data_IF_538997576382
#
_entry.id   IF_538997576382
#
_cell.length_a   1.000
_cell.length_b   1.000
_cell.length_c   1.000
_cell.angle_alpha   90.00
_cell.angle_beta   90.00
_cell.angle_gamma   90.00
#
_symmetry.space_group_name_H-M   'P 1'
#
loop_
_entity.id
_entity.type
_entity.pdbx_description
1 polymer ?
#
# COMPACT_ATOMS: atom_id res chain seq x y z
N UNK A 1 -12.17 -15.78 48.87
CA UNK A 1 -11.91 -15.57 47.62
C UNK A 1 -12.43 -13.96 47.33
N UNK A 2 -11.41 -12.63 46.87
CA UNK A 2 -12.34 -11.69 46.53
C UNK A 2 -12.74 -11.82 45.38
N UNK A 3 -13.62 -11.07 45.09
CA UNK A 3 -14.22 -11.31 43.29
C UNK A 3 -13.50 -10.46 42.45
N UNK A 4 -13.24 -10.75 41.52
CA UNK A 4 -12.75 -10.14 40.54
C UNK A 4 -13.51 -9.09 40.06
N UNK A 5 -12.45 -8.02 40.09
CA UNK A 5 -12.75 -6.25 39.70
C UNK A 5 -13.01 -6.05 38.26
N UNK A 6 -14.42 -6.63 38.04
CA UNK A 6 -15.19 -5.87 37.27
C UNK A 6 -14.43 -4.69 36.37
N UNK A 7 -14.50 -5.17 34.82
CA UNK A 7 -13.81 -3.96 34.11
C UNK A 7 -14.74 -3.04 34.08
N UNK A 8 -14.36 -1.64 34.88
CA UNK A 8 -15.20 -0.74 34.37
C UNK A 8 -14.93 -0.15 33.29
N UNK A 9 -15.96 0.24 32.23
CA UNK A 9 -15.98 1.05 30.84
C UNK A 9 -15.67 2.65 31.57
N UNK A 10 -14.35 3.36 31.59
CA UNK A 10 -14.38 4.55 32.26
C UNK A 10 -13.86 5.84 31.00
N UNK A 11 -14.13 4.98 29.33
CA UNK A 11 -13.93 5.79 28.78
C UNK A 11 -12.41 5.67 28.22
N UNK A 12 -11.48 5.61 28.54
CA UNK A 12 -10.51 5.37 28.51
C UNK A 12 -9.85 5.01 27.27
N UNK A 13 -10.78 4.47 26.23
CA UNK A 13 -10.57 4.11 24.71
C UNK A 13 -10.75 5.15 23.85
N UNK A 14 -10.99 6.15 24.19
CA UNK A 14 -11.09 7.38 23.24
C UNK A 14 -10.45 8.78 23.98
N UNK A 15 -9.91 8.24 24.98
CA UNK A 15 -9.12 9.80 26.04
C UNK A 15 -7.94 9.67 25.73
N UNK A 16 -7.54 10.27 25.12
CA UNK A 16 -6.30 11.12 24.61
C UNK A 16 -5.13 12.02 25.51
N UNK A 17 -6.09 12.48 26.50
CA UNK A 17 -5.33 13.35 27.55
C UNK A 17 -4.79 12.66 29.19
N UNK A 18 -5.82 11.40 29.06
CA UNK A 18 -5.57 10.43 30.27
C UNK A 18 -6.10 11.23 31.35
N UNK A 19 -6.78 12.02 31.78
CA UNK A 19 -8.02 11.98 32.21
C UNK A 19 -8.66 11.29 33.13
N UNK A 20 -8.33 10.46 32.59
CA UNK A 20 -9.17 8.85 33.26
C UNK A 20 -8.00 8.03 34.91
N UNK A 21 -6.88 8.82 34.36
CA UNK A 21 -6.13 8.30 35.54
C UNK A 21 -6.14 9.08 36.99
N UNK A 22 -6.86 10.33 36.28
CA UNK A 22 -7.14 11.31 37.72
C UNK A 22 -9.01 10.63 38.42
N UNK A 23 -9.43 10.33 37.81
CA UNK A 23 -10.61 9.38 38.06
C UNK A 23 -10.87 8.39 39.04
N UNK A 24 -9.69 7.20 38.04
CA UNK A 24 -9.69 5.92 38.18
C UNK A 24 -8.27 6.09 39.70
N UNK A 25 -7.56 6.29 39.08
CA UNK A 25 -6.27 6.13 39.83
C UNK A 25 -6.00 7.05 41.24
N UNK A 26 -6.55 8.32 41.15
CA UNK A 26 -6.58 9.58 41.82
C UNK A 26 -5.41 10.55 42.16
N UNK A 27 -5.94 11.97 42.32
CA UNK A 27 -5.09 12.97 42.11
C UNK A 27 -3.95 13.20 42.09
N UNK A 28 -3.46 12.36 42.93
CA UNK A 28 -1.32 11.93 43.13
C UNK A 28 -1.04 11.68 41.41
N UNK A 29 -1.79 11.31 40.48
CA UNK A 29 -1.45 11.03 39.04
C UNK A 29 -0.94 12.36 38.46
N UNK A 30 -1.86 13.84 39.09
CA UNK A 30 -1.27 14.70 38.33
C UNK A 30 -0.42 14.43 37.18
N UNK A 31 0.65 14.56 37.86
CA UNK A 31 1.99 14.79 37.11
C UNK A 31 2.33 13.60 35.91
N UNK A 32 2.30 12.70 36.37
CA UNK A 32 2.28 11.51 35.44
C UNK A 32 1.10 11.73 34.01
N UNK A 33 -0.29 12.31 34.71
CA UNK A 33 -1.40 12.67 33.05
C UNK A 33 -0.86 13.87 32.72
N UNK A 34 -0.64 14.55 32.95
CA UNK A 34 0.05 15.94 32.17
C UNK A 34 1.05 16.10 31.58
N UNK A 35 2.22 15.11 31.64
CA UNK A 35 3.26 14.31 31.01
C UNK A 35 2.58 13.68 29.66
N UNK A 36 2.01 12.80 30.15
CA UNK A 36 0.77 11.50 29.38
C UNK A 36 0.33 12.42 28.32
N UNK A 37 -0.68 13.68 28.89
CA UNK A 37 -1.37 14.11 27.72
C UNK A 37 -0.09 14.92 26.64
N UNK A 38 1.00 15.73 27.42
CA UNK A 38 1.63 16.68 26.28
C UNK A 38 2.15 15.76 24.96
N UNK A 39 2.77 14.49 25.55
CA UNK A 39 3.71 13.98 24.66
C UNK A 39 2.40 12.91 23.86
N UNK A 40 2.02 13.06 23.96
CA UNK A 40 0.03 12.41 23.21
C UNK A 40 0.05 13.34 22.09
N UNK A 41 -0.07 14.45 22.54
CA UNK A 41 -0.76 15.74 21.99
C UNK A 41 0.15 15.81 20.35
N UNK A 42 1.68 15.22 21.11
CA UNK A 42 2.49 15.39 19.89
C UNK A 42 2.54 14.29 19.18
N UNK A 43 1.66 13.25 18.76
CA UNK A 43 1.81 12.31 18.19
C UNK A 43 1.11 12.16 17.24
N UNK A 44 1.61 11.63 15.94
CA UNK A 44 0.89 11.79 14.82
C UNK A 44 0.16 9.91 14.26
N UNK A 45 0.94 8.73 14.92
CA UNK A 45 0.83 7.48 14.59
C UNK A 45 0.96 6.61 15.60
N UNK A 46 0.25 5.30 15.13
CA UNK A 46 -0.17 4.77 16.35
C UNK A 46 -0.69 4.99 18.14
N UNK A 47 -1.35 5.70 17.88
CA UNK A 47 -2.03 6.65 19.31
C UNK A 47 -2.67 5.42 19.87
N UNK A 48 -3.08 4.58 19.48
CA UNK A 48 -3.91 3.68 19.79
C UNK A 48 -3.26 2.61 20.38
N UNK A 49 -2.14 2.24 20.03
CA UNK A 49 -1.04 1.11 20.66
C UNK A 49 -0.44 2.05 21.31
N UNK A 50 -0.09 3.00 21.30
CA UNK A 50 0.83 4.01 22.59
C UNK A 50 -0.07 4.09 23.68
N UNK A 51 -1.85 4.50 23.24
CA UNK A 51 -2.30 4.94 24.81
C UNK A 51 -2.75 3.50 25.42
N UNK A 52 -2.61 2.14 24.75
CA UNK A 52 -2.69 0.92 25.28
C UNK A 52 -1.06 0.64 26.13
N UNK A 53 -0.44 0.81 25.91
CA UNK A 53 0.82 0.91 26.23
C UNK A 53 1.44 1.72 27.49
N UNK A 54 0.67 3.12 27.40
CA UNK A 54 0.70 3.89 28.78
C UNK A 54 -0.17 3.42 29.75
N UNK A 55 -1.23 2.80 29.23
CA UNK A 55 -1.98 2.31 30.47
C UNK A 55 -1.81 1.69 31.00
N UNK A 56 -1.20 0.33 30.62
CA UNK A 56 -0.33 -0.85 31.22
C UNK A 56 0.86 -0.41 31.87
N UNK A 57 1.50 0.66 31.91
CA UNK A 57 2.81 1.22 32.32
C UNK A 57 1.88 1.93 33.45
N UNK A 58 1.05 2.78 33.66
CA UNK A 58 1.01 3.25 34.69
C UNK A 58 -0.03 2.49 35.76
N UNK A 59 -0.61 1.51 35.34
CA UNK A 59 -1.33 0.82 36.31
C UNK A 59 -0.96 -0.39 36.39
N UNK A 60 -0.50 -1.06 35.62
CA UNK A 60 0.88 -2.54 35.71
C UNK A 60 2.00 -2.35 36.85
N UNK A 61 2.70 -1.49 36.01
CA UNK A 61 4.04 -0.81 36.46
C UNK A 61 4.54 0.05 37.61
N UNK A 62 4.00 1.43 37.57
CA UNK A 62 4.24 2.31 38.28
C UNK A 62 3.18 1.87 39.48
N UNK A 63 2.03 1.69 39.32
CA UNK A 63 1.02 1.70 40.75
C UNK A 63 2.08 0.67 41.81
N UNK A 64 2.01 -0.22 41.13
CA UNK A 64 2.22 -2.12 41.61
C UNK A 64 3.79 -1.78 41.97
N UNK A 65 5.01 -1.30 41.71
CA UNK A 65 6.35 -1.44 41.71
C UNK A 65 6.92 -0.27 41.77
N UNK A 66 6.24 1.02 41.56
CA UNK A 66 7.26 2.00 41.78
C UNK A 66 5.74 2.97 42.04
N UNK A 67 5.21 2.52 43.33
CA UNK A 67 4.37 4.09 43.80
C UNK A 67 5.30 5.17 44.42
N UNK A 68 5.92 5.03 44.88
CA UNK A 68 6.84 6.15 45.31
C UNK A 68 7.17 6.98 44.22
N UNK A 69 6.96 6.89 43.20
CA UNK A 69 7.53 7.28 41.83
C UNK A 69 6.22 8.28 40.83
N UNK A 70 4.91 7.84 42.04
CA UNK A 70 3.54 9.20 41.80
C UNK A 70 3.70 10.15 42.44
N UNK A 71 3.97 10.01 43.62
CA UNK A 71 4.38 11.25 44.73
C UNK A 71 5.67 11.97 44.50
N UNK A 72 6.54 11.47 43.86
CA UNK A 72 8.14 12.25 43.24
C UNK A 72 8.82 11.70 42.35
N UNK A 73 8.33 12.13 40.98
CA UNK A 73 8.43 11.48 40.21
C UNK A 73 10.12 11.57 39.29
N UNK A 74 10.87 12.26 40.34
CA UNK A 74 12.49 11.36 40.53
C UNK A 74 12.83 11.06 40.94
N UNK A 75 12.48 10.19 42.04
CA UNK A 75 12.24 8.77 42.30
C UNK A 75 12.23 7.86 41.70
N UNK A 76 11.19 7.84 40.63
CA UNK A 76 11.49 6.97 38.92
C UNK A 76 12.70 6.39 38.56
N UNK A 77 13.66 7.48 38.47
CA UNK A 77 14.81 7.43 37.66
C UNK A 77 16.16 6.92 38.93
N UNK A 78 15.86 8.16 40.10
CA UNK A 78 17.08 7.57 41.44
C UNK A 78 17.12 6.61 41.71
N UNK A 79 15.13 5.92 41.91
CA UNK A 79 15.28 4.77 43.15
C UNK A 79 14.47 5.15 44.32
N UNK A 80 14.37 4.15 45.25
CA UNK A 80 13.34 4.22 46.22
C UNK A 80 14.06 2.87 47.23
N UNK A 81 14.49 3.15 48.64
CA UNK A 81 14.50 2.05 49.24
C UNK A 81 15.15 1.12 49.08
N UNK A 82 16.64 1.17 48.34
CA UNK A 82 17.50 0.18 47.68
C UNK A 82 16.60 -0.20 45.95
N UNK A 83 15.54 0.24 46.07
CA UNK A 83 13.93 -0.41 44.51
C UNK A 83 14.75 0.79 43.65
N UNK A 84 14.74 0.29 42.53
CA UNK A 84 15.46 0.52 41.42
C UNK A 84 14.17 -0.13 40.28
N UNK A 85 13.50 1.19 39.45
CA UNK A 85 12.96 0.64 37.95
C UNK A 85 13.74 0.00 37.03
N UNK A 86 13.35 -0.89 36.14
CA UNK A 86 14.27 -1.64 35.50
C UNK A 86 13.43 -2.29 34.15
N UNK A 87 14.14 -2.45 33.28
CA UNK A 87 13.57 -3.03 31.56
C UNK A 87 12.79 -4.44 32.09
N UNK A 88 14.03 -5.00 32.98
CA UNK A 88 13.78 -6.64 32.60
C UNK A 88 12.56 -6.77 33.99
N UNK A 89 12.59 -6.01 34.90
CA UNK A 89 11.09 -5.84 35.79
C UNK A 89 9.81 -5.77 35.45
N UNK A 90 9.99 -4.49 34.09
CA UNK A 90 8.55 -4.26 33.15
C UNK A 90 8.10 -5.19 32.54
N UNK A 91 9.11 -5.97 31.64
CA UNK A 91 9.01 -6.65 30.75
C UNK A 91 8.18 -8.48 30.94
N UNK A 92 8.80 -8.19 32.18
CA UNK A 92 7.98 -9.83 33.35
C UNK A 92 6.81 -9.12 33.32
N UNK A 93 6.07 -8.16 33.64
CA UNK A 93 4.97 -7.97 33.48
C UNK A 93 4.03 -7.66 32.51
N UNK A 94 4.45 -7.03 31.36
CA UNK A 94 3.95 -7.20 30.21
C UNK A 94 3.74 -8.37 29.71
N UNK A 95 5.06 -9.54 29.74
CA UNK A 95 4.66 -11.33 29.17
C UNK A 95 3.77 -11.60 30.58
N UNK A 96 3.41 -11.29 31.48
CA UNK A 96 2.40 -12.04 32.09
C UNK A 96 0.78 -11.70 31.44
N UNK A 97 0.78 -10.45 30.90
CA UNK A 97 -0.71 -9.84 30.53
C UNK A 97 -0.95 -9.97 28.96
N UNK A 98 0.41 -9.71 28.44
CA UNK A 98 0.07 -9.68 27.03
C UNK A 98 1.14 -11.34 26.37
N UNK A 99 0.74 -11.78 25.46
CA UNK A 99 1.32 -13.32 24.80
C UNK A 99 1.67 -13.09 23.76
N UNK A 100 1.66 -11.88 22.71
CA UNK A 100 2.08 -11.91 21.36
C UNK A 100 3.35 -10.95 21.54
N UNK A 101 4.44 -11.37 21.28
CA UNK A 101 5.65 -10.74 21.11
C UNK A 101 5.84 -9.38 20.25
N UNK A 102 5.53 -9.68 19.36
CA UNK A 102 5.20 -8.29 19.04
C UNK A 102 4.36 -6.92 19.51
N UNK A 103 3.52 -7.34 20.17
CA UNK A 103 2.84 -6.57 21.21
C UNK A 103 3.39 -5.99 22.59
N UNK A 104 3.99 -6.96 23.00
CA UNK A 104 5.01 -7.01 24.38
C UNK A 104 6.06 -5.90 23.91
N UNK A 105 7.06 -6.06 22.68
CA UNK A 105 7.92 -5.24 22.09
C UNK A 105 7.16 -4.28 21.93
N UNK A 106 6.04 -3.53 21.52
CA UNK A 106 5.64 -2.06 21.29
C UNK A 106 5.32 -1.51 22.77
N UNK A 107 4.75 -2.30 23.56
CA UNK A 107 4.63 -1.69 24.94
C UNK A 107 6.00 -1.28 25.68
N UNK A 108 7.10 -2.30 25.59
CA UNK A 108 8.00 -1.87 26.15
C UNK A 108 8.66 -0.70 25.14
N UNK A 109 8.70 -0.60 24.00
CA UNK A 109 9.29 0.83 23.10
C UNK A 109 8.88 2.15 23.66
N UNK A 110 7.10 1.52 23.68
CA UNK A 110 6.59 2.80 23.82
C UNK A 110 6.61 3.44 24.81
N UNK A 111 6.30 2.89 26.19
CA UNK A 111 7.25 3.29 27.52
C UNK A 111 8.39 3.90 27.90
N UNK A 112 9.11 3.21 26.91
CA UNK A 112 10.71 3.85 26.66
C UNK A 112 10.81 5.01 26.23
N UNK A 113 9.86 5.42 25.15
CA UNK A 113 9.95 6.58 24.07
C UNK A 113 9.11 7.81 24.93
N UNK A 114 8.26 7.06 26.17
CA UNK A 114 7.35 8.10 26.66
C UNK A 114 8.42 8.65 28.15
N UNK A 115 8.89 7.80 28.45
CA UNK A 115 10.31 8.28 29.70
C UNK A 115 11.14 9.00 29.38
N UNK A 116 11.81 8.96 27.78
CA UNK A 116 13.08 9.74 27.00
C UNK A 116 11.95 11.25 26.66
N UNK A 117 10.60 11.26 26.49
CA UNK A 117 10.62 12.52 26.38
C UNK A 117 9.93 12.96 27.65
N UNK A 118 9.95 12.80 28.73
CA UNK A 118 9.86 13.17 30.43
C UNK A 118 11.22 13.71 30.44
N UNK A 119 12.31 12.79 30.25
CA UNK A 119 13.94 13.35 30.51
C UNK A 119 13.82 14.56 29.56
N UNK A 120 13.72 15.11 28.56
CA UNK A 120 14.03 16.04 28.41
C UNK A 120 13.19 17.02 28.03
N UNK A 121 12.00 16.94 28.74
CA UNK A 121 10.77 17.79 28.85
C UNK A 121 10.61 18.66 30.61
N UNK A 122 11.76 17.55 31.59
CA UNK A 122 11.67 18.09 33.06
C UNK A 122 12.89 17.81 33.61
N UNK A 123 13.99 17.40 33.19
CA UNK A 123 15.23 16.57 33.30
C UNK A 123 16.16 17.22 32.38
N UNK A 124 16.04 18.07 31.52
CA UNK A 124 16.91 18.39 30.83
C UNK A 124 17.88 19.89 30.92
N UNK A 125 19.01 19.99 30.63
CA UNK A 125 19.32 21.38 30.95
C UNK A 125 19.78 21.94 29.69
N UNK A 126 19.92 22.84 29.76
CA UNK A 126 21.30 23.45 28.25
C UNK A 126 22.32 23.21 28.92
N UNK A 127 23.63 22.84 28.13
CA UNK A 127 24.81 23.03 28.40
C UNK A 127 25.34 24.70 27.41
N UNK A 128 26.84 24.65 27.52
CA UNK A 128 27.13 26.18 27.47
C UNK A 128 27.28 26.52 25.87
N UNK A 129 27.17 25.33 25.20
CA UNK A 129 26.75 25.48 23.60
C UNK A 129 24.96 25.57 22.99
N UNK A 130 23.98 25.17 24.21
CA UNK A 130 22.84 25.66 23.99
C UNK A 130 22.25 24.09 23.67
N UNK A 131 23.10 22.77 24.05
CA UNK A 131 22.50 21.65 23.35
C UNK A 131 21.89 21.34 24.94
N UNK A 132 20.74 20.48 24.69
CA UNK A 132 20.00 19.92 26.01
C UNK A 132 20.56 19.17 26.32
N UNK A 133 21.45 18.61 27.57
CA UNK A 133 21.77 17.93 27.99
C UNK A 133 20.78 16.75 29.32
N UNK A 134 20.68 15.56 28.96
CA UNK A 134 19.53 14.89 30.42
C UNK A 134 20.61 14.91 31.42
N UNK A 135 19.78 15.36 32.39
CA UNK A 135 20.39 15.33 33.84
C UNK A 135 20.27 13.88 34.63
N UNK A 136 19.35 12.78 34.55
CA UNK A 136 18.81 11.81 34.67
C UNK A 136 19.24 10.49 33.40
N UNK A 137 18.94 9.40 33.69
CA UNK A 137 18.95 8.22 32.75
C UNK A 137 18.03 7.74 32.31
N UNK A 138 17.03 7.45 31.37
CA UNK A 138 15.95 6.39 31.44
C UNK A 138 16.36 4.88 31.97
N UNK A 139 15.68 4.35 32.80
CA UNK A 139 15.83 2.77 33.53
C UNK A 139 15.75 1.89 32.29
N UNK A 140 14.38 2.31 31.32
CA UNK A 140 14.24 1.59 30.53
C UNK A 140 14.97 1.10 29.53
N UNK A 141 14.75 0.29 28.74
CA UNK A 141 15.47 -0.39 27.60
C UNK A 141 14.71 -0.56 25.92
N UNK A 142 15.22 0.22 24.80
CA UNK A 142 14.51 -0.75 23.70
C UNK A 142 14.46 -2.09 23.36
N UNK A 143 13.30 -2.72 23.42
CA UNK A 143 13.82 -3.90 22.92
C UNK A 143 13.69 -4.09 21.19
N UNK A 144 15.41 -4.49 20.51
CA UNK A 144 15.54 -4.67 19.33
C UNK A 144 14.89 -5.47 18.75
N UNK A 145 14.05 -5.24 16.91
CA UNK A 145 13.75 -5.96 16.32
C UNK A 145 14.66 -6.95 15.34
N UNK A 146 14.66 -7.72 16.22
CA UNK A 146 15.66 -9.22 15.21
C UNK A 146 14.78 -9.12 13.98
N UNK A 147 14.92 -8.99 12.91
CA UNK A 147 14.76 -9.13 11.50
C UNK A 147 15.58 -10.27 11.58
N UNK A 148 14.64 -11.75 11.16
CA UNK A 148 14.64 -12.58 10.37
C UNK A 148 14.64 -12.72 8.91
N UNK A 149 14.92 -12.42 8.52
CA UNK A 149 15.46 -12.30 6.95
C UNK A 149 14.27 -13.93 6.70
N UNK A 150 13.58 -14.38 6.91
CA UNK A 150 13.00 -15.66 6.06
C UNK A 150 12.62 -15.29 4.53
N UNK A 151 14.29 -15.71 3.73
CA UNK A 151 14.04 -15.97 2.54
C UNK A 151 12.72 -16.62 1.89
N UNK A 152 12.04 -16.72 1.58
CA UNK A 152 10.83 -17.50 1.56
C UNK A 152 11.53 -18.33 0.04
N UNK A 153 11.57 -19.75 0.69
CA UNK A 153 11.87 -20.52 -0.75
C UNK A 153 10.97 -21.40 -1.04
N UNK A 154 9.91 -20.52 -1.87
CA UNK A 154 8.27 -21.01 -2.09
C UNK A 154 8.99 -21.79 -3.41
N UNK A 155 8.54 -22.71 -3.99
CA UNK A 155 8.57 -23.15 -4.93
C UNK A 155 7.47 -22.44 -6.15
N UNK A 156 8.73 -22.04 -7.69
CA UNK A 156 7.79 -21.24 -8.53
C UNK A 156 6.76 -22.03 -9.04
N UNK A 157 5.57 -21.76 -9.20
CA UNK A 157 4.41 -21.90 -9.54
C UNK A 157 4.22 -22.57 -10.34
N UNK A 158 3.77 -23.44 -11.52
CA UNK A 158 4.22 -25.04 -11.99
C UNK A 158 3.81 -23.65 -13.57
N UNK A 159 3.94 -23.48 -14.75
CA UNK A 159 3.63 -22.67 -15.95
C UNK A 159 2.21 -23.26 -16.53
N UNK A 160 1.71 -24.42 -16.52
CA UNK A 160 0.62 -25.27 -16.38
C UNK A 160 -1.16 -24.44 -15.24
N UNK A 161 -0.72 -23.79 -14.00
CA UNK A 161 -1.10 -23.02 -13.54
C UNK A 161 -0.97 -21.75 -13.90
N UNK A 162 -0.51 -20.92 -14.39
CA UNK A 162 -0.15 -20.01 -15.00
C UNK A 162 -1.21 -20.00 -16.30
N UNK A 163 -1.12 -20.98 -16.92
CA UNK A 163 -2.15 -20.98 -17.97
C UNK A 163 -3.52 -20.84 -17.82
N UNK A 164 -3.84 -21.61 -17.08
CA UNK A 164 -5.21 -21.85 -16.55
C UNK A 164 -5.61 -20.62 -15.78
N UNK A 165 -4.71 -19.96 -15.00
CA UNK A 165 -4.75 -18.88 -14.63
C UNK A 165 -5.39 -17.37 -15.19
N UNK A 166 -4.91 -17.64 -16.66
CA UNK A 166 -4.93 -16.42 -17.58
C UNK A 166 -6.12 -16.48 -18.29
N UNK A 167 -6.49 -17.99 -18.67
CA UNK A 167 -7.67 -18.82 -18.89
C UNK A 167 -9.04 -18.42 -18.09
N UNK A 168 -8.79 -18.72 -16.93
CA UNK A 168 -9.66 -17.72 -15.87
C UNK A 168 -10.26 -16.43 -15.98
N UNK A 169 -8.92 -16.01 -16.25
CA UNK A 169 -8.94 -14.00 -16.14
C UNK A 169 -9.46 -13.29 -17.50
N UNK A 170 -8.96 -14.52 -18.42
CA UNK A 170 -9.00 -13.56 -19.94
C UNK A 170 -9.42 -15.15 -20.83
N UNK A 171 -10.44 -15.73 -21.06
CA UNK A 171 -10.68 -16.74 -21.30
C UNK A 171 -10.65 -16.45 -23.27
N UNK A 172 -10.18 -17.09 -23.40
CA UNK A 172 -9.14 -16.83 -24.95
C UNK A 172 -10.53 -17.98 -25.45
N UNK A 173 -10.68 -17.72 -27.17
CA UNK A 173 -11.35 -18.77 -27.83
C UNK A 173 -11.60 -20.23 -28.04
N UNK A 174 -12.29 -21.11 -27.65
CA UNK A 174 -11.34 -22.51 -28.36
C UNK A 174 -11.31 -22.43 -29.70
N UNK A 175 -10.95 -23.80 -30.14
CA UNK A 175 -10.88 -24.18 -31.60
C UNK A 175 -11.99 -24.10 -31.95
N UNK A 176 -13.21 -24.60 -31.39
CA UNK A 176 -14.35 -24.88 -32.39
C UNK A 176 -14.82 -23.27 -32.43
N UNK A 177 -14.95 -22.43 -31.67
CA UNK A 177 -14.92 -21.12 -31.29
C UNK A 177 -14.22 -20.47 -32.91
N UNK A 178 -12.97 -20.49 -32.70
CA UNK A 178 -12.10 -19.64 -33.80
C UNK A 178 -12.46 -20.38 -35.21
N UNK A 179 -12.59 -21.89 -35.41
CA UNK A 179 -13.15 -22.18 -36.41
C UNK A 179 -14.62 -21.68 -37.30
N UNK A 180 -15.79 -21.57 -36.42
CA UNK A 180 -16.91 -20.96 -36.66
C UNK A 180 -16.61 -19.39 -37.17
N UNK A 181 -15.42 -18.56 -36.54
CA UNK A 181 -15.15 -17.47 -36.71
C UNK A 181 -14.23 -17.01 -38.28
N UNK A 182 -13.84 -18.23 -38.56
CA UNK A 182 -12.40 -18.60 -39.62
C UNK A 182 -13.68 -18.54 -40.60
N UNK A 183 -14.56 -19.51 -40.67
CA UNK A 183 -15.71 -19.70 -41.66
C UNK A 183 -16.44 -18.76 -41.92
N UNK A 184 -17.30 -17.79 -41.08
CA UNK A 184 -17.86 -16.29 -41.74
C UNK A 184 -16.72 -15.19 -41.61
N UNK A 185 -15.51 -15.33 -41.90
CA UNK A 185 -14.77 -13.93 -42.26
C UNK A 185 -14.57 -13.84 -43.96
N UNK A 186 -14.26 -12.80 -44.41
CA UNK A 186 -14.86 -12.48 -45.59
C UNK A 186 -13.45 -13.08 -46.74
N UNK A 187 -13.84 -13.31 -48.42
CA UNK A 187 -12.63 -14.17 -48.70
C UNK A 187 -11.48 -13.38 -48.74
N UNK A 188 -11.01 -12.15 -48.25
CA UNK A 188 -9.99 -11.54 -48.14
C UNK A 188 -9.46 -11.37 -46.69
N UNK A 189 -9.90 -11.70 -45.68
CA UNK A 189 -10.04 -11.39 -44.23
C UNK A 189 -9.24 -12.77 -43.72
N UNK A 190 -7.94 -12.84 -42.54
CA UNK A 190 -7.04 -13.57 -42.67
C UNK A 190 -7.46 -13.72 -40.96
N UNK A 191 -7.60 -14.86 -40.60
CA UNK A 191 -7.82 -14.72 -39.14
C UNK A 191 -6.48 -14.43 -38.15
N UNK A 192 -7.08 -13.73 -37.49
CA UNK A 192 -6.28 -12.85 -36.60
C UNK A 192 -5.91 -13.99 -34.76
N UNK A 193 -5.33 -13.53 -34.65
CA UNK A 193 -4.62 -14.24 -33.20
C UNK A 193 -5.64 -13.94 -32.13
N UNK A 194 -6.50 -15.36 -31.55
CA UNK A 194 -7.36 -14.96 -30.54
C UNK A 194 -8.17 -14.48 -29.62
N UNK A 195 -6.38 -13.59 -29.39
CA UNK A 195 -6.86 -12.39 -28.02
C UNK A 195 -7.76 -10.93 -29.00
N UNK A 196 -7.35 -11.38 -30.37
CA UNK A 196 -8.53 -10.03 -31.19
C UNK A 196 -9.62 -10.41 -30.98
N UNK A 197 -10.04 -11.33 -30.88
CA UNK A 197 -11.72 -11.82 -30.66
C UNK A 197 -12.60 -12.00 -29.32
N UNK A 198 -11.19 -11.05 -28.24
CA UNK A 198 -12.09 -10.65 -26.77
C UNK A 198 -11.92 -9.63 -26.65
N UNK A 199 -12.73 -9.15 -25.82
CA UNK A 199 -13.12 -8.00 -24.82
C UNK A 199 -13.19 -7.96 -23.58
N UNK A 200 -13.15 -7.17 -23.09
CA UNK A 200 -13.52 -6.70 -21.40
C UNK A 200 -15.20 -7.33 -21.22
N UNK A 201 -15.77 -7.45 -21.69
CA UNK A 201 -17.12 -7.90 -21.38
C UNK A 201 -17.25 -9.55 -21.28
N UNK A 202 -15.88 -10.20 -21.65
CA UNK A 202 -15.54 -11.50 -21.97
C UNK A 202 -14.24 -11.84 -20.19
N UNK A 203 -13.62 -10.95 -19.39
CA UNK A 203 -13.69 -11.19 -18.25
C UNK A 203 -14.15 -11.20 -17.10
N UNK A 204 -15.40 -11.66 -17.25
CA UNK A 204 -16.38 -12.29 -16.51
C UNK A 204 -15.74 -12.52 -14.81
N UNK A 205 -15.30 -13.48 -14.43
CA UNK A 205 -14.18 -13.25 -13.64
C UNK A 205 -13.86 -12.27 -12.89
N UNK A 206 -12.95 -11.45 -13.19
CA UNK A 206 -12.19 -10.71 -12.91
C UNK A 206 -13.56 -8.68 -12.43
N UNK A 207 -14.46 -9.19 -13.42
CA UNK A 207 -15.53 -8.47 -13.11
C UNK A 207 -16.81 -8.71 -11.68
N UNK A 208 -16.38 -9.81 -11.37
CA UNK A 208 -17.08 -10.32 -9.84
C UNK A 208 -15.96 -10.32 -8.76
N UNK A 209 -14.61 -10.45 -9.29
CA UNK A 209 -13.71 -10.71 -8.33
C UNK A 209 -13.89 -9.30 -7.11
N UNK A 210 -13.81 -8.42 -7.35
CA UNK A 210 -13.49 -6.88 -6.75
C UNK A 210 -14.48 -5.66 -7.23
N UNK A 211 -14.32 -5.09 -6.60
CA UNK A 211 -15.11 -3.44 -6.64
C UNK A 211 -14.44 -2.29 -7.09
N UNK A 212 -14.11 -3.14 -8.10
CA UNK A 212 -13.67 -2.36 -9.22
C UNK A 212 -14.87 -1.59 -10.47
N UNK A 213 -15.74 -1.32 -9.66
CA UNK A 213 -17.02 -0.47 -10.28
C UNK A 213 -17.30 0.95 -9.94
N UNK A 214 -17.09 1.79 -10.64
CA UNK A 214 -17.52 3.30 -10.27
C UNK A 214 -18.52 4.18 -11.12
N UNK A 215 -19.08 4.76 -10.45
CA UNK A 215 -19.92 5.75 -10.51
C UNK A 215 -19.90 6.64 -11.61
N UNK A 216 -21.04 6.52 -12.57
CA UNK A 216 -20.69 7.29 -14.24
C UNK A 216 -21.78 8.15 -14.63
N UNK A 217 -22.09 9.23 -15.07
CA UNK A 217 -23.37 9.58 -15.41
C UNK A 217 -23.73 8.75 -17.12
N UNK A 218 -25.25 8.57 -16.80
CA UNK A 218 -25.71 7.85 -18.08
C UNK A 218 -25.12 7.31 -19.23
N UNK A 219 -25.13 9.17 -19.91
CA UNK A 219 -24.17 9.43 -21.00
C UNK A 219 -23.27 8.82 -21.15
N UNK A 220 -22.15 8.73 -20.35
CA UNK A 220 -20.75 8.09 -20.35
C UNK A 220 -20.82 6.55 -20.82
N UNK A 221 -21.96 5.80 -20.77
CA UNK A 221 -22.42 4.50 -21.27
C UNK A 221 -22.59 4.23 -22.92
N UNK A 222 -21.39 4.00 -23.00
CA UNK A 222 -21.42 3.29 -24.86
C UNK A 222 -22.08 1.88 -24.92
N UNK A 223 -23.08 1.40 -25.17
CA UNK A 223 -23.92 0.46 -25.26
C UNK A 223 -23.28 -0.47 -26.32
N UNK A 224 -22.73 0.39 -27.58
CA UNK A 224 -22.37 -0.51 -28.33
C UNK A 224 -20.86 -1.10 -28.41
N UNK A 225 -20.12 -0.31 -27.54
CA UNK A 225 -18.74 -0.66 -27.00
C UNK A 225 -19.01 -2.22 -26.16
N UNK A 226 -18.40 -3.08 -26.75
CA UNK A 226 -17.61 -4.33 -25.97
C UNK A 226 -16.92 -4.23 -24.98
N UNK A 227 -16.39 -3.01 -24.93
CA UNK A 227 -15.02 -3.14 -23.89
C UNK A 227 -15.91 -1.81 -22.84
N UNK A 228 -16.86 -2.03 -23.21
CA UNK A 228 -17.93 -0.64 -22.04
C UNK A 228 -18.08 -1.61 -21.15
N UNK A 229 -18.09 -2.27 -20.04
CA UNK A 229 -18.88 -3.25 -19.20
C UNK A 229 -19.71 -2.55 -18.17
N UNK A 230 -20.74 -2.52 -18.42
CA UNK A 230 -22.02 -1.59 -17.35
C UNK A 230 -22.45 -2.31 -16.32
N UNK A 231 -23.35 -1.04 -15.18
CA UNK A 231 -24.28 -1.93 -15.10
C UNK A 231 -24.92 -1.23 -14.23
N UNK A 232 -26.28 -1.36 -13.86
CA UNK A 232 -27.44 -0.48 -13.13
C UNK A 232 -27.37 -1.01 -11.10
N UNK A 233 -27.28 -0.12 -10.19
CA UNK A 233 -27.56 -0.59 -9.37
C UNK A 233 -28.50 0.42 -7.99
N UNK A 234 -29.79 -0.25 -8.01
CA UNK A 234 -30.61 0.64 -6.74
C UNK A 234 -30.66 1.03 -5.41
N UNK A 235 -30.00 2.28 -5.20
CA UNK A 235 -29.72 2.23 -3.90
C UNK A 235 -30.14 3.38 -2.96
N UNK A 236 -30.48 3.38 -1.76
CA UNK A 236 -30.89 4.11 -0.66
C UNK A 236 -30.27 5.10 -0.42
N UNK A 237 -29.87 6.51 -0.94
CA UNK A 237 -29.41 7.58 -0.08
C UNK A 237 -29.81 8.82 0.06
N UNK A 238 -30.08 8.75 1.63
CA UNK A 238 -30.65 10.23 2.02
C UNK A 238 -32.12 9.72 2.88
N UNK A 239 -32.73 8.48 2.34
CA UNK A 239 -34.53 7.83 2.27
C UNK A 239 -34.40 7.79 0.75
N UNK A 240 -34.08 8.91 -0.12
CA UNK A 240 -34.42 8.39 -1.72
C UNK A 240 -33.51 7.36 -2.33
N UNK A 241 -34.59 6.25 -3.12
CA UNK A 241 -34.29 5.97 -3.80
C UNK A 241 -33.66 6.41 -5.01
N UNK A 242 -32.38 6.06 -5.57
CA UNK A 242 -31.44 6.52 -6.32
C UNK A 242 -30.78 5.27 -7.62
N UNK A 243 -31.48 5.49 -8.76
CA UNK A 243 -30.66 4.33 -9.92
C UNK A 243 -28.69 4.92 -9.98
N UNK A 244 -28.16 4.31 -9.60
CA UNK A 244 -26.76 4.16 -9.74
C UNK A 244 -26.46 3.57 -11.29
N UNK A 245 -25.64 4.51 -12.24
CA UNK A 245 -25.24 3.56 -13.26
C UNK A 245 -23.35 3.92 -12.52
N UNK A 246 -22.65 2.35 -13.50
CA UNK A 246 -21.14 2.19 -13.24
C UNK A 246 -20.88 1.63 -14.13
N UNK A 247 -19.61 2.37 -14.28
CA UNK A 247 -18.69 1.14 -15.68
C UNK A 247 -17.65 0.57 -14.53
N UNK A 248 -17.59 -0.91 -15.13
CA UNK A 248 -16.38 -1.14 -14.65
C UNK A 248 -14.89 -1.32 -15.32
N UNK A 249 -13.78 -1.12 -14.18
CA UNK A 249 -12.61 -0.52 -14.67
C UNK A 249 -11.38 -2.03 -14.56
N UNK A 250 -11.27 -2.42 -15.69
CA UNK A 250 -9.98 -3.33 -16.31
C UNK A 250 -8.78 -2.99 -15.60
N UNK A 251 -8.12 -1.98 -15.08
CA UNK A 251 -7.25 -1.72 -14.72
C UNK A 251 -6.56 -2.75 -13.49
N UNK A 252 -7.08 -3.36 -12.40
CA UNK A 252 -6.71 -4.30 -11.47
C UNK A 252 -6.49 -5.52 -12.07
N UNK A 253 -7.71 -5.80 -13.10
CA UNK A 253 -7.42 -7.27 -13.72
C UNK A 253 -6.09 -7.00 -14.55
N UNK A 254 -6.14 -6.13 -15.30
CA UNK A 254 -4.69 -5.88 -16.10
C UNK A 254 -4.02 -6.44 -15.20
N UNK A 255 -3.44 -5.77 -13.90
CA UNK A 255 -2.14 -5.52 -13.04
C UNK A 255 -1.98 -7.56 -12.85
N UNK A 256 -3.32 -7.76 -12.81
CA UNK A 256 -3.24 -9.37 -12.65
C UNK A 256 -2.17 -10.07 -13.64
N UNK A 257 -3.45 -10.10 -15.25
CA UNK A 257 -2.70 -10.28 -16.48
C UNK A 257 -1.01 -10.09 -16.98
N UNK A 258 -0.83 -8.71 -16.86
CA UNK A 258 0.49 -8.36 -16.78
C UNK A 258 1.75 -9.11 -16.03
N UNK A 259 1.39 -9.47 -14.64
CA UNK A 259 2.03 -10.35 -13.80
C UNK A 259 1.93 -11.90 -14.28
N UNK A 260 0.87 -12.55 -14.64
CA UNK A 260 0.94 -13.92 -15.34
C UNK A 260 1.73 -13.83 -16.72
N UNK A 261 1.95 -12.86 -17.14
CA UNK A 261 2.63 -12.55 -18.37
C UNK A 261 4.04 -12.50 -18.24
N UNK A 262 4.71 -11.53 -17.79
CA UNK A 262 5.92 -10.97 -17.41
C UNK A 262 6.01 -11.55 -16.07
N UNK A 263 8.04 -11.22 -15.44
CA UNK A 263 7.89 -11.69 -14.59
C UNK A 263 8.14 -9.75 -13.89
N UNK A 264 7.23 -9.40 -13.75
CA UNK A 264 7.52 -8.07 -12.96
C UNK A 264 6.87 -7.73 -11.85
N UNK A 265 7.61 -7.12 -10.61
CA UNK A 265 7.40 -7.18 -9.38
C UNK A 265 5.91 -6.26 -9.75
N UNK A 266 5.02 -6.17 -8.50
CA UNK A 266 3.78 -5.64 -8.28
C UNK A 266 3.95 -4.29 -8.54
N UNK A 267 5.15 -3.52 -7.59
CA UNK A 267 4.99 -1.95 -7.85
C UNK A 267 6.04 -1.61 -8.89
N UNK A 268 6.40 -2.51 -10.04
CA UNK A 268 6.81 -2.27 -10.79
C UNK A 268 5.36 -2.03 -12.41
N UNK A 269 4.51 -3.05 -12.31
CA UNK A 269 3.18 -2.93 -12.91
C UNK A 269 2.57 -1.99 -12.35
N UNK A 270 2.38 -1.33 -10.98
CA UNK A 270 1.40 -0.46 -10.87
C UNK A 270 1.97 1.12 -11.33
N UNK A 271 3.27 0.84 -11.52
CA UNK A 271 4.29 1.97 -12.18
C UNK A 271 4.16 2.50 -13.42
N UNK A 272 3.76 1.76 -14.35
CA UNK A 272 3.89 1.58 -15.56
C UNK A 272 3.18 3.02 -16.26
N UNK A 273 3.63 3.45 -17.06
CA UNK A 273 3.41 4.27 -17.59
C UNK A 273 2.39 4.11 -18.85
N UNK A 274 1.43 4.64 -19.28
CA UNK A 274 0.55 4.71 -20.86
C UNK A 274 0.98 4.95 -21.77
N UNK A 275 2.25 6.02 -21.91
CA UNK A 275 2.96 6.52 -23.31
C UNK A 275 2.17 7.88 -23.39
N UNK A 276 0.78 8.27 -22.91
CA UNK A 276 0.39 9.48 -23.59
C UNK A 276 1.16 10.69 -23.71
N UNK A 277 2.56 10.67 -23.26
CA UNK A 277 3.22 12.00 -23.47
C UNK A 277 4.02 11.82 -24.69
N UNK A 278 4.20 10.48 -25.33
CA UNK A 278 5.43 9.84 -25.62
C UNK A 278 5.39 10.30 -27.06
N UNK A 279 6.58 10.96 -27.69
CA UNK A 279 6.35 11.75 -29.29
C UNK A 279 6.08 10.71 -30.42
N UNK A 280 6.48 9.11 -29.65
CA UNK A 280 5.68 7.98 -30.66
C UNK A 280 4.76 7.23 -29.97
N UNK A 281 3.50 7.00 -30.81
CA UNK A 281 2.82 6.02 -29.82
C UNK A 281 2.42 4.92 -31.24
N UNK A 282 2.36 3.93 -29.91
CA UNK A 282 1.98 2.62 -30.80
C UNK A 282 0.35 2.36 -30.76
N UNK A 283 0.04 2.03 -31.96
CA UNK A 283 -1.05 2.23 -32.07
C UNK A 283 -1.07 0.86 -33.17
N UNK A 284 -2.27 -0.22 -33.30
CA UNK A 284 -2.79 -1.12 -34.21
C UNK A 284 -1.16 -1.61 -34.81
N UNK A 285 -0.05 -2.19 -33.96
CA UNK A 285 1.08 -2.73 -35.06
C UNK A 285 2.23 -1.94 -35.70
N UNK A 286 1.77 -0.55 -35.12
CA UNK A 286 2.75 0.36 -35.93
C UNK A 286 2.36 1.59 -34.83
N UNK A 287 3.95 2.35 -35.29
CA UNK A 287 4.60 3.33 -34.63
C UNK A 287 3.73 4.80 -35.58
N UNK A 288 3.41 5.68 -34.57
CA UNK A 288 3.38 7.12 -35.01
C UNK A 288 3.55 8.13 -34.56
N UNK A 289 3.31 9.12 -35.38
CA UNK A 289 3.83 10.25 -34.54
C UNK A 289 2.40 10.60 -33.53
N UNK A 290 2.77 11.07 -32.60
CA UNK A 290 1.51 11.58 -31.12
C UNK A 290 1.27 12.90 -31.78
N UNK A 291 0.11 13.04 -32.38
CA UNK A 291 -0.51 14.24 -32.63
C UNK A 291 -2.23 14.04 -31.70
N UNK A 292 -2.69 13.55 -30.95
CA UNK A 292 -3.58 13.07 -30.32
C UNK A 292 -4.00 13.99 -29.25
N UNK A 293 -2.31 14.32 -28.46
CA UNK A 293 -2.57 15.03 -27.12
C UNK A 293 -1.24 16.14 -27.48
N UNK A 294 -2.01 17.24 -27.34
CA UNK A 294 -1.30 18.60 -27.27
C UNK A 294 0.05 18.59 -26.06
N UNK A 295 0.00 17.59 -24.94
CA UNK A 295 1.10 17.50 -23.94
C UNK A 295 2.04 16.75 -24.15
N UNK A 296 1.70 15.68 -25.80
CA UNK A 296 3.05 15.39 -26.15
C UNK A 296 4.60 15.78 -26.19
N UNK A 297 5.54 15.25 -25.68
CA UNK A 297 6.45 15.83 -25.40
C UNK A 297 7.73 14.89 -26.49
N UNK A 298 8.75 16.02 -26.80
CA UNK A 298 9.94 15.70 -27.50
C UNK A 298 9.48 15.84 -29.14
N UNK A 299 10.53 15.64 -30.25
CA UNK A 299 10.41 15.45 -31.30
C UNK A 299 10.67 14.50 -32.22
N UNK A 300 10.69 13.89 -33.30
CA UNK A 300 11.34 13.22 -34.31
C UNK A 300 12.20 12.82 -34.45
N UNK A 301 13.15 13.78 -34.09
CA UNK A 301 14.58 13.50 -34.44
C UNK A 301 15.08 13.65 -32.85
N UNK A 302 14.77 14.23 -31.68
CA UNK A 302 14.98 13.88 -30.43
C UNK A 302 13.56 13.40 -29.75
N UNK A 303 13.06 12.23 -29.93
CA UNK A 303 11.85 11.70 -28.77
C UNK A 303 11.93 11.12 -27.72
N UNK A 304 10.63 11.92 -27.01
CA UNK A 304 10.72 11.27 -25.45
C UNK A 304 9.47 10.10 -25.56
N UNK A 305 10.36 9.00 -24.51
CA UNK A 305 9.51 7.80 -24.74
C UNK A 305 10.08 7.19 -23.25
N UNK A 306 8.71 7.06 -22.50
CA UNK A 306 8.81 6.72 -21.14
C UNK A 306 7.25 6.05 -20.88
N UNK A 307 6.52 5.66 -21.65
CA UNK A 307 5.32 4.75 -21.80
C UNK A 307 5.73 3.71 -21.47
N UNK A 308 4.99 2.56 -21.30
CA UNK A 308 5.33 1.11 -21.40
C UNK A 308 5.37 0.47 -23.04
N UNK A 309 5.12 1.12 -23.83
CA UNK A 309 5.80 0.99 -25.31
C UNK A 309 7.04 1.26 -25.66
N UNK A 310 8.05 0.74 -25.91
CA UNK A 310 9.12 0.55 -26.76
C UNK A 310 9.30 0.96 -27.98
N UNK A 311 9.61 1.54 -28.39
CA UNK A 311 10.40 1.96 -29.95
C UNK A 311 11.65 1.23 -30.26
N UNK A 312 12.37 -0.16 -30.51
CA UNK A 312 13.32 -0.51 -30.66
C UNK A 312 14.05 0.06 -32.05
N UNK A 313 15.13 0.33 -32.25
CA UNK A 313 15.88 0.27 -33.76
C UNK A 313 16.59 -1.04 -33.54
N UNK A 314 16.56 -1.79 -34.58
CA UNK A 314 17.50 -2.89 -34.48
C UNK A 314 18.24 -2.06 -36.33
N UNK A 315 19.57 -2.10 -36.14
CA UNK A 315 21.08 -1.52 -36.73
C UNK A 315 20.72 -2.86 -37.30
N UNK A 316 20.96 -4.24 -37.73
CA UNK A 316 21.32 -5.11 -38.51
C UNK A 316 20.18 -5.25 -39.45
N UNK A 317 18.94 -5.11 -38.62
CA UNK A 317 17.63 -5.73 -40.05
C UNK A 317 16.75 -4.17 -40.70
N UNK A 318 18.00 -3.50 -40.31
CA UNK A 318 16.93 -1.61 -40.58
C UNK A 318 15.42 -1.57 -39.69
N UNK A 319 15.12 -2.33 -38.82
CA UNK A 319 13.49 -2.51 -39.13
C UNK A 319 13.62 -2.35 -37.24
N UNK A 320 12.19 -1.62 -37.15
CA UNK A 320 11.90 -0.78 -35.77
C UNK A 320 11.06 -2.49 -35.17
N UNK A 321 11.70 -3.09 -34.18
CA UNK A 321 10.55 -3.90 -33.38
C UNK A 321 10.05 -2.86 -32.13
N UNK A 322 8.95 -3.79 -31.29
CA UNK A 322 8.30 -3.41 -30.25
C UNK A 322 8.51 -4.17 -29.21
N UNK A 323 9.39 -3.32 -28.00
CA UNK A 323 9.27 -3.69 -26.50
C UNK A 323 8.49 -3.30 -25.44
N UNK A 324 9.23 -3.59 -24.42
CA UNK A 324 8.27 -3.01 -23.19
C UNK A 324 9.16 -1.90 -22.36
N UNK A 325 8.84 -1.08 -21.90
CA UNK A 325 9.35 -0.19 -20.74
C UNK A 325 9.09 0.20 -19.64
N UNK A 326 9.86 -0.02 -18.62
CA UNK A 326 9.16 -0.27 -17.34
C UNK A 326 10.20 0.43 -16.62
N UNK A 327 9.39 1.78 -15.98
CA UNK A 327 9.54 3.15 -15.91
C UNK A 327 10.58 3.25 -14.50
N UNK A 328 10.64 1.80 -13.76
CA UNK A 328 11.36 1.80 -12.78
C UNK A 328 12.36 0.72 -12.37
N UNK A 329 13.15 0.09 -11.71
CA UNK A 329 13.87 -0.91 -11.27
C UNK A 329 14.61 -0.74 -9.78
N UNK A 330 13.82 -0.12 -9.06
CA UNK A 330 13.48 -0.07 -7.59
C UNK A 330 15.32 0.49 -6.89
N UNK A 331 15.90 -0.84 -6.33
CA UNK A 331 17.26 -0.08 -5.74
C UNK A 331 18.06 0.31 -6.82
N UNK A 332 18.41 -0.27 -7.79
CA UNK A 332 19.09 -0.17 -8.91
C UNK A 332 18.83 1.73 -9.09
N UNK A 333 17.56 1.99 -8.90
CA UNK A 333 17.37 3.52 -9.70
C UNK A 333 17.04 4.90 -8.15
N UNK A 334 17.84 4.29 -7.32
CA UNK A 334 17.52 4.74 -5.78
C UNK A 334 18.19 5.95 -5.63
N UNK A 335 20.04 5.98 -6.81
CA UNK A 335 20.19 7.31 -6.93
C UNK A 335 20.38 7.80 -8.50
N UNK A 336 19.72 7.54 -9.21
CA UNK A 336 19.62 7.58 -10.57
C UNK A 336 18.48 8.98 -10.67
N UNK A 337 19.03 10.02 -11.73
CA UNK A 337 17.94 11.22 -12.11
C UNK A 337 16.80 10.23 -12.86
N UNK A 338 15.66 11.14 -13.10
CA UNK A 338 14.34 10.61 -13.33
C UNK A 338 14.39 10.33 -15.09
N UNK A 339 15.97 10.73 -15.93
CA UNK A 339 15.64 10.61 -17.06
C UNK A 339 16.59 9.20 -17.21
N UNK A 340 17.19 8.68 -16.70
CA UNK A 340 18.19 7.07 -15.95
C UNK A 340 17.59 6.24 -15.43
N UNK A 341 16.32 5.69 -14.55
CA UNK A 341 15.37 4.85 -14.58
C UNK A 341 14.92 4.44 -15.27
N UNK A 342 14.49 3.17 -14.72
CA UNK A 342 13.87 1.56 -15.48
C UNK A 342 14.68 1.19 -16.36
N UNK A 343 13.85 0.13 -17.40
CA UNK A 343 14.82 -0.99 -17.71
C UNK A 343 14.01 -0.81 -19.50
N UNK A 344 14.45 -1.46 -20.26
CA UNK A 344 13.86 -2.32 -21.13
C UNK A 344 14.00 -3.81 -21.28
N UNK A 345 12.71 -3.98 -21.79
CA UNK A 345 12.54 -5.84 -21.92
C UNK A 345 12.39 -5.75 -23.77
N UNK A 346 12.92 -5.98 -24.20
CA UNK A 346 13.20 -6.30 -25.79
C UNK A 346 12.69 -6.92 -26.35
N UNK A 347 11.62 -8.28 -25.69
CA UNK A 347 11.03 -9.18 -26.11
C UNK A 347 9.42 -8.61 -26.54
N UNK A 348 9.39 -8.69 -27.89
CA UNK A 348 7.96 -8.32 -28.51
C UNK A 348 6.99 -9.13 -28.34
N UNK A 349 5.97 -8.92 -27.36
CA UNK A 349 5.05 -10.11 -26.46
C UNK A 349 3.67 -9.10 -27.11
N UNK A 350 3.13 -9.84 -28.51
CA UNK A 350 1.95 -8.93 -29.40
C UNK A 350 0.59 -9.56 -28.33
N UNK A 351 0.57 -10.36 -28.04
CA UNK A 351 -0.87 -10.38 -26.66
C UNK A 351 -0.76 -9.26 -25.49
N UNK A 352 0.43 -9.01 -25.05
CA UNK A 352 0.70 -8.20 -24.23
C UNK A 352 0.24 -6.35 -24.50
N UNK A 353 1.19 -6.27 -25.40
CA UNK A 353 0.90 -5.14 -26.48
C UNK A 353 -0.25 -5.02 -26.70
N UNK A 354 -1.15 -6.05 -27.27
CA UNK A 354 -2.25 -5.55 -27.64
C UNK A 354 -3.53 -5.36 -26.08
N UNK A 355 -3.38 -6.10 -25.50
CA UNK A 355 -3.92 -5.89 -24.35
C UNK A 355 -3.95 -4.15 -23.45
N UNK A 356 -2.40 -4.28 -23.55
CA UNK A 356 -2.31 -2.68 -23.02
C UNK A 356 -2.43 -1.88 -24.09
N UNK A 357 -2.75 -1.67 -24.74
CA UNK A 357 -3.29 -0.91 -26.20
C UNK A 357 -4.38 -0.81 -25.69
N UNK A 358 -5.17 -1.78 -25.64
CA UNK A 358 -6.90 -2.22 -25.43
C UNK A 358 -6.95 -0.80 -24.27
N UNK A 359 -6.11 -1.34 -23.02
CA UNK A 359 -6.49 -0.26 -21.78
C UNK A 359 -6.37 1.08 -21.66
N UNK A 360 -5.21 1.42 -22.64
CA UNK A 360 -4.90 2.59 -23.00
C UNK A 360 -6.06 3.65 -23.47
N UNK A 361 -6.75 2.85 -24.95
CA UNK A 361 -7.65 3.37 -25.32
C UNK A 361 -8.76 3.21 -24.52
N UNK A 362 -9.28 2.62 -23.57
CA UNK A 362 -10.19 2.21 -22.75
C UNK A 362 -9.92 3.56 -21.61
N UNK A 363 -8.94 3.71 -21.47
CA UNK A 363 -8.46 4.83 -20.34
C UNK A 363 -9.01 6.15 -20.96
N UNK A 364 -8.43 6.34 -22.14
CA UNK A 364 -8.43 7.67 -22.30
C UNK A 364 -10.19 7.82 -23.06
N UNK A 365 -10.80 7.15 -22.72
CA UNK A 365 -12.33 7.29 -23.03
C UNK A 365 -13.29 7.20 -22.13
N UNK A 366 -12.91 6.22 -21.21
CA UNK A 366 -14.17 6.03 -19.71
C UNK A 366 -13.68 6.82 -18.45
N UNK A 367 -12.25 7.21 -18.89
CA UNK A 367 -10.67 7.69 -17.53
C UNK A 367 -10.13 8.69 -18.00
N UNK A 368 -10.41 10.15 -18.84
CA UNK A 368 -9.28 10.69 -19.40
C UNK A 368 -9.24 11.70 -17.74
#
# INVERSE_FOLDING_TARGET
MLPPKSKKNDGRTSDLAFLWMLTTLGAEWRQWQELAAKWMATQTLGISDKREALGRFFESYIAEYAPYAISDLSLFFKGYQGHKCSSEEFEQIIRSTVAASANIQKGMNYAYEFIDFVVKDVFSEKDNYGNLVPLVLNPLRKIKKGYVATETVRNPLPYRYIQNLRQILCPLPDKTELTIIGQNLKQEEKLLPAWHYRHFKYWVWAQHAGSDWFEVGPELIDKNDPDCVWRTREVTRKGKKITLYQIWSPVKAMMIFIKLHLPLRSSQVRMLDSGEADTWRYENGRWILNTRHDFALGSAKRPFGKGIFRRIYDTMTGLYSTGLYINTNKTADQNKNELERGYIIPWQNEEVLYWLEKLRNWQEKYNP
#
